data_IF_724066551930
#
_entry.id   IF_724066551930
#
_cell.length_a   1.000
_cell.length_b   1.000
_cell.length_c   1.000
_cell.angle_alpha   90.00
_cell.angle_beta   90.00
_cell.angle_gamma   90.00
#
_symmetry.space_group_name_H-M   'P 1'
#
loop_
_entity.id
_entity.type
_entity.pdbx_description
1 polymer ?
#
# COMPACT_ATOMS: atom_id res chain seq x y z
N UNK A 1 -12.10 -5.60 -31.58
CA UNK A 1 -11.45 -6.29 -32.99
C UNK A 1 -10.70 -7.60 -32.39
N UNK A 2 -10.85 -8.80 -32.73
CA UNK A 2 -10.97 -10.04 -32.34
C UNK A 2 -9.52 -10.54 -32.61
N UNK A 3 -8.72 -11.31 -31.70
CA UNK A 3 -8.16 -12.68 -32.20
C UNK A 3 -7.38 -13.46 -31.24
N UNK A 4 -8.10 -14.45 -30.28
CA UNK A 4 -7.33 -15.69 -30.03
C UNK A 4 -6.67 -16.13 -30.94
N UNK A 5 -5.48 -16.91 -31.02
CA UNK A 5 -5.07 -17.75 -31.80
C UNK A 5 -3.96 -18.49 -30.62
N UNK A 6 -4.71 -19.92 -30.65
CA UNK A 6 -4.22 -21.30 -30.37
C UNK A 6 -3.19 -21.71 -31.34
N UNK A 7 -1.95 -22.51 -30.98
CA UNK A 7 -1.67 -23.71 -31.58
C UNK A 7 -1.25 -24.52 -30.84
N UNK A 8 -1.96 -25.61 -30.79
CA UNK A 8 -1.46 -27.13 -30.70
C UNK A 8 -0.55 -27.68 -31.70
N UNK A 9 0.71 -28.26 -31.24
CA UNK A 9 1.29 -29.16 -31.96
C UNK A 9 1.34 -30.19 -31.43
N UNK A 10 0.81 -31.20 -32.02
CA UNK A 10 0.32 -32.82 -32.09
C UNK A 10 1.26 -33.61 -33.08
N UNK A 11 2.25 -33.49 -32.63
CA UNK A 11 3.34 -35.20 -33.10
C UNK A 11 3.39 -36.41 -32.53
N UNK A 12 2.65 -36.94 -33.17
CA UNK A 12 2.70 -39.05 -32.80
C UNK A 12 4.05 -38.93 -33.45
N UNK A 13 4.53 -39.97 -32.54
CA UNK A 13 6.21 -40.86 -33.37
C UNK A 13 6.07 -42.55 -32.43
N UNK A 14 5.63 -43.72 -33.27
CA UNK A 14 6.15 -44.56 -32.90
C UNK A 14 5.95 -45.45 -32.00
N UNK A 15 5.64 -46.85 -31.87
CA UNK A 15 5.47 -48.02 -32.66
C UNK A 15 6.77 -49.07 -32.03
N UNK A 16 6.48 -49.82 -30.68
CA UNK A 16 7.71 -50.88 -30.59
C UNK A 16 7.70 -51.81 -29.25
N UNK A 17 7.09 -52.28 -29.69
CA UNK A 17 7.13 -53.97 -28.58
C UNK A 17 7.39 -53.97 -26.98
N UNK A 18 6.18 -54.56 -26.83
CA UNK A 18 6.44 -55.65 -25.25
C UNK A 18 7.86 -55.66 -24.95
N UNK A 19 8.15 -56.17 -23.46
CA UNK A 19 8.52 -57.10 -22.67
C UNK A 19 7.54 -56.39 -21.49
N UNK A 20 7.33 -57.74 -20.90
CA UNK A 20 6.75 -57.88 -19.77
C UNK A 20 7.45 -57.62 -18.55
N UNK A 21 7.69 -57.03 -18.05
CA UNK A 21 8.76 -56.76 -16.90
C UNK A 21 7.64 -56.40 -15.53
N UNK A 22 7.93 -57.45 -14.64
CA UNK A 22 7.39 -57.30 -13.54
C UNK A 22 6.96 -56.00 -12.59
N UNK A 23 5.82 -55.90 -12.62
CA UNK A 23 5.75 -55.07 -11.54
C UNK A 23 5.73 -54.87 -9.87
N UNK A 24 6.92 -54.73 -9.67
CA UNK A 24 7.60 -54.26 -8.69
C UNK A 24 6.35 -53.21 -7.81
N UNK A 25 5.79 -53.75 -6.86
CA UNK A 25 4.75 -53.38 -6.54
C UNK A 25 5.87 -52.21 -5.41
N UNK A 26 5.76 -50.87 -5.45
CA UNK A 26 6.75 -49.95 -5.23
C UNK A 26 5.97 -49.87 -3.97
N UNK A 27 6.11 -50.29 -2.43
CA UNK A 27 5.43 -49.73 -1.19
C UNK A 27 5.08 -48.46 -1.00
N UNK A 28 4.31 -47.86 -1.28
CA UNK A 28 3.36 -46.40 -1.51
C UNK A 28 4.32 -45.55 -0.13
N UNK A 29 4.94 -44.91 -0.95
CA UNK A 29 6.19 -43.64 -1.00
C UNK A 29 5.71 -43.12 0.24
N UNK A 30 6.08 -43.17 1.53
CA UNK A 30 5.58 -42.64 3.11
C UNK A 30 5.39 -41.30 2.47
N UNK A 31 4.85 -40.33 2.29
CA UNK A 31 4.37 -39.37 1.80
C UNK A 31 4.18 -38.57 3.32
N UNK A 32 5.43 -38.00 4.11
CA UNK A 32 5.49 -37.01 5.42
C UNK A 32 4.41 -36.29 5.45
N UNK A 33 3.28 -36.80 6.12
CA UNK A 33 2.65 -35.53 6.32
C UNK A 33 2.71 -34.40 6.98
N UNK A 34 1.69 -34.33 5.91
CA UNK A 34 2.37 -32.51 5.72
C UNK A 34 2.20 -31.83 7.22
N UNK A 35 3.03 -31.11 7.58
CA UNK A 35 2.34 -30.29 8.97
C UNK A 35 1.44 -29.58 8.92
N UNK A 36 0.69 -29.41 9.93
CA UNK A 36 -0.73 -28.91 10.07
C UNK A 36 -0.48 -27.71 9.48
N UNK A 37 -1.44 -26.98 9.24
CA UNK A 37 -1.41 -25.35 8.82
C UNK A 37 -1.12 -24.58 10.05
N UNK A 38 -0.26 -23.90 10.35
CA UNK A 38 0.40 -22.69 11.58
C UNK A 38 -1.49 -22.40 11.75
N UNK A 39 -1.07 -22.51 13.08
CA UNK A 39 -2.71 -22.02 13.86
C UNK A 39 -2.63 -20.33 14.08
N UNK A 40 -3.45 -19.95 13.05
CA UNK A 40 -3.33 -18.20 13.02
C UNK A 40 -3.75 -17.66 14.00
N UNK A 41 -3.34 -16.70 14.55
CA UNK A 41 -2.97 -16.20 16.22
C UNK A 41 -4.92 -15.79 16.20
N UNK A 42 -5.31 -15.13 17.58
CA UNK A 42 -6.49 -14.71 17.75
C UNK A 42 -6.92 -13.63 16.75
N UNK A 43 -5.90 -12.46 16.59
CA UNK A 43 -6.15 -11.05 15.88
C UNK A 43 -6.88 -11.45 14.33
N UNK A 44 -6.23 -12.92 14.13
CA UNK A 44 -6.41 -12.77 12.56
C UNK A 44 -7.96 -13.83 12.42
N UNK A 45 -8.69 -13.55 13.30
CA UNK A 45 -9.84 -14.03 13.50
C UNK A 45 -11.25 -13.03 13.41
N UNK A 46 -10.43 -11.51 13.85
CA UNK A 46 -10.95 -10.23 14.01
C UNK A 46 -11.51 -9.78 12.42
N UNK A 47 -13.25 -9.69 11.88
CA UNK A 47 -13.37 -8.96 10.65
C UNK A 47 -12.75 -7.29 10.94
N UNK A 48 -12.12 -7.41 9.24
CA UNK A 48 -11.20 -6.01 8.62
C UNK A 48 -12.38 -4.91 9.31
N UNK A 49 -13.48 -4.91 9.32
CA UNK A 49 -14.03 -3.79 9.53
C UNK A 49 -14.31 -3.29 11.14
N UNK A 50 -14.10 -4.17 11.93
CA UNK A 50 -13.87 -4.37 13.66
C UNK A 50 -12.33 -3.43 13.46
N UNK A 51 -11.28 -4.22 12.64
CA UNK A 51 -10.20 -3.62 13.03
C UNK A 51 -9.89 -2.05 12.41
N UNK A 52 -10.57 -1.90 11.64
CA UNK A 52 -10.70 -0.58 10.82
C UNK A 52 -11.76 0.60 11.94
N UNK A 53 -12.56 -0.28 13.08
CA UNK A 53 -13.27 1.18 13.74
C UNK A 53 -11.97 1.30 14.92
N UNK A 54 -11.18 0.10 15.24
CA UNK A 54 -10.00 0.23 16.24
C UNK A 54 -9.32 1.50 15.99
N UNK A 55 -8.73 1.43 14.80
CA UNK A 55 -7.62 2.18 13.76
C UNK A 55 -8.42 3.07 14.05
N UNK A 56 -9.80 3.49 13.43
CA UNK A 56 -10.28 5.30 13.92
C UNK A 56 -10.56 5.39 15.28
N UNK A 57 -10.45 5.34 16.27
CA UNK A 57 -10.38 5.44 17.37
C UNK A 57 -9.17 5.75 18.01
N UNK A 58 -8.02 5.17 17.72
CA UNK A 58 -6.82 4.92 18.12
C UNK A 58 -5.76 6.44 17.44
N UNK A 59 -6.49 6.54 16.06
CA UNK A 59 -5.79 7.61 15.62
C UNK A 59 -7.57 8.66 14.67
N UNK A 60 -7.46 9.72 15.64
CA UNK A 60 -8.86 9.80 15.58
C UNK A 60 -8.83 10.62 14.18
N UNK A 61 -9.89 10.74 13.26
CA UNK A 61 -9.78 11.76 12.19
C UNK A 61 -8.84 13.22 12.90
N UNK A 62 -8.09 14.25 11.38
CA UNK A 62 -7.80 15.42 12.16
C UNK A 62 -7.31 16.24 13.15
N UNK A 63 -6.49 14.97 13.75
CA UNK A 63 -5.30 15.05 14.65
C UNK A 63 -4.00 14.95 14.13
N UNK A 64 -3.20 15.50 14.72
CA UNK A 64 -2.00 15.77 14.00
C UNK A 64 -0.80 14.57 14.44
N UNK A 65 -1.38 13.65 15.17
CA UNK A 65 -0.54 12.28 15.45
C UNK A 65 -1.25 11.42 14.65
N UNK A 66 -2.09 11.15 14.45
CA UNK A 66 -3.02 10.29 14.04
C UNK A 66 -2.06 9.67 13.02
N UNK A 67 -1.78 10.60 11.77
CA UNK A 67 -0.89 9.68 10.74
C UNK A 67 0.37 9.13 11.00
N UNK A 68 1.00 9.43 12.01
CA UNK A 68 2.31 8.53 12.95
C UNK A 68 1.74 7.53 13.27
N UNK A 69 0.38 7.60 14.32
CA UNK A 69 0.25 6.06 15.06
C UNK A 69 -0.51 5.68 14.07
N UNK A 70 -1.40 5.25 12.61
CA UNK A 70 -1.63 4.86 11.87
C UNK A 70 -0.49 4.29 11.30
N UNK A 71 0.63 5.21 10.82
CA UNK A 71 2.00 4.44 10.78
C UNK A 71 2.61 3.35 10.99
N UNK A 72 2.69 3.57 12.85
CA UNK A 72 2.84 2.51 13.83
C UNK A 72 2.40 1.45 14.00
N UNK A 73 0.96 1.33 13.88
CA UNK A 73 -0.06 0.44 13.22
C UNK A 73 0.27 -0.34 12.43
N UNK A 74 1.06 0.16 11.17
CA UNK A 74 1.50 -0.37 9.93
C UNK A 74 2.68 -1.64 10.15
N UNK A 75 2.89 -1.56 11.59
CA UNK A 75 4.45 -1.93 11.93
C UNK A 75 4.27 -3.38 12.70
N UNK A 76 2.73 -3.49 13.59
CA UNK A 76 2.28 -4.59 14.28
C UNK A 76 2.43 -6.33 13.44
N UNK A 77 1.70 -6.34 12.82
CA UNK A 77 1.77 -7.57 11.76
C UNK A 77 1.02 -7.21 10.35
N UNK A 78 1.68 -8.64 9.36
CA UNK A 78 1.14 -8.18 8.02
C UNK A 78 -0.29 -7.93 8.12
N UNK A 79 -1.73 -8.36 8.66
CA UNK A 79 -2.60 -8.44 8.66
C UNK A 79 -3.02 -6.83 8.80
N UNK A 80 -2.36 -6.46 10.06
CA UNK A 80 -2.88 -5.10 10.46
C UNK A 80 -2.26 -4.07 9.26
N UNK A 81 -1.28 -4.47 8.68
CA UNK A 81 -0.69 -3.75 7.42
C UNK A 81 -1.75 -3.65 6.10
N UNK A 82 -2.09 -4.65 6.32
CA UNK A 82 -2.53 -5.16 4.58
C UNK A 82 -4.18 -4.15 4.95
N UNK A 83 -4.83 -4.27 6.03
CA UNK A 83 -6.07 -3.71 6.69
C UNK A 83 -5.98 -2.07 6.39
N UNK A 84 -5.24 -1.52 6.90
CA UNK A 84 -4.57 -0.28 6.96
C UNK A 84 -4.11 0.59 5.42
N UNK A 85 -3.65 -0.20 4.74
CA UNK A 85 -3.18 0.26 3.46
C UNK A 85 -3.87 0.55 2.74
N UNK A 86 -5.32 -0.17 2.89
CA UNK A 86 -6.00 -0.82 2.03
C UNK A 86 -7.63 0.72 2.52
N UNK A 87 -7.19 0.79 3.66
CA UNK A 87 -8.32 1.83 3.66
C UNK A 87 -7.62 3.70 3.88
N UNK A 88 -7.92 4.04 2.46
CA UNK A 88 -7.47 5.18 1.82
C UNK A 88 -8.05 6.68 2.66
N UNK A 89 -9.25 6.61 3.38
CA UNK A 89 -10.01 7.76 3.97
C UNK A 89 -9.25 7.51 5.56
N UNK A 90 -8.06 6.71 6.01
CA UNK A 90 -7.56 7.02 7.35
C UNK A 90 -6.51 7.84 6.79
N UNK A 91 -5.50 8.23 5.48
CA UNK A 91 -4.54 8.33 5.02
C UNK A 91 -4.98 9.79 4.79
N UNK A 92 -5.99 10.12 4.20
CA UNK A 92 -6.50 11.54 3.72
C UNK A 92 -6.37 12.90 4.44
N UNK A 93 -6.35 12.49 6.23
CA UNK A 93 -6.22 13.89 7.18
C UNK A 93 -4.61 14.07 6.98
N UNK A 94 -4.40 15.09 6.52
CA UNK A 94 -2.61 15.03 6.83
C UNK A 94 -2.08 16.62 6.99
N UNK A 95 -1.41 16.55 8.57
CA UNK A 95 -0.72 17.77 8.79
C UNK A 95 0.65 17.76 8.51
N UNK A 96 1.00 18.69 8.23
CA UNK A 96 2.42 19.12 7.68
C UNK A 96 2.44 20.27 8.58
N UNK A 97 4.01 20.10 9.04
CA UNK A 97 4.72 21.39 9.90
C UNK A 97 6.19 21.02 9.42
N UNK A 98 7.04 22.14 9.37
CA UNK A 98 8.45 22.06 9.01
C UNK A 98 9.55 20.76 9.83
N UNK A 99 9.20 20.28 10.62
CA UNK A 99 9.88 19.12 11.47
C UNK A 99 9.12 17.46 10.44
N UNK A 100 8.54 17.51 10.02
CA UNK A 100 7.92 16.41 9.07
C UNK A 100 8.86 16.11 8.01
N UNK A 101 8.81 14.92 8.28
CA UNK A 101 9.99 13.92 6.85
C UNK A 101 9.53 14.22 5.35
N UNK A 102 9.36 14.89 4.40
CA UNK A 102 9.02 14.89 2.76
C UNK A 102 8.43 13.45 2.23
N UNK A 103 9.91 12.00 3.35
CA UNK A 103 8.75 10.78 2.77
C UNK A 103 7.89 10.35 3.19
N UNK A 104 7.82 11.14 4.87
CA UNK A 104 6.33 10.56 5.30
C UNK A 104 4.99 11.29 4.93
N UNK A 105 5.03 12.45 4.13
CA UNK A 105 4.38 12.55 3.35
C UNK A 105 3.94 12.46 2.06
N UNK A 106 4.67 12.62 1.44
CA UNK A 106 4.56 11.42 0.20
C UNK A 106 3.63 10.01 0.19
N UNK A 107 4.11 9.33 1.53
CA UNK A 107 3.45 8.05 1.90
C UNK A 107 2.35 7.82 2.32
N UNK A 108 1.87 8.75 3.19
CA UNK A 108 0.45 9.46 3.41
C UNK A 108 -0.35 9.69 2.26
N UNK A 109 0.17 10.61 1.23
CA UNK A 109 -0.33 10.85 -0.10
C UNK A 109 -0.37 9.52 -1.39
N UNK A 110 0.64 8.91 -0.92
CA UNK A 110 0.35 7.46 -2.25
C UNK A 110 -1.02 6.56 -1.39
N UNK A 111 -1.14 6.13 -0.17
CA UNK A 111 -1.89 5.87 0.40
C UNK A 111 -3.22 6.18 0.57
N UNK A 112 -3.32 7.90 0.05
CA UNK A 112 -5.08 8.44 0.05
C UNK A 112 -5.39 8.12 -1.27
N UNK A 113 -4.39 8.26 -1.87
CA UNK A 113 -4.92 8.05 -3.81
C UNK A 113 -6.01 7.05 -3.91
N UNK A 114 -7.04 7.36 -4.19
CA UNK A 114 -7.82 8.55 -5.40
C UNK A 114 -8.71 9.32 -4.37
N UNK A 115 -8.15 9.13 -3.02
CA UNK A 115 -9.89 9.74 -1.50
C UNK A 115 -9.20 10.92 -1.74
N UNK A 116 -10.43 11.81 -1.28
CA UNK A 116 -10.30 13.23 -1.22
C UNK A 116 -8.99 13.88 -0.14
N UNK A 117 -8.90 14.53 -0.13
CA UNK A 117 -8.06 15.03 0.79
C UNK A 117 -8.29 16.58 1.54
N UNK A 118 -8.01 16.37 3.43
CA UNK A 118 -7.60 16.96 4.15
C UNK A 118 -6.62 17.57 4.45
N UNK A 119 -5.98 18.39 4.38
CA UNK A 119 -4.51 19.14 4.35
C UNK A 119 -4.39 20.33 5.02
N UNK A 120 -3.77 20.05 6.42
CA UNK A 120 -3.68 21.44 7.61
C UNK A 120 -2.32 21.53 7.08
N UNK A 121 -1.58 22.83 6.82
CA UNK A 121 -0.19 23.17 6.76
C UNK A 121 0.06 24.34 7.68
N UNK A 122 1.13 23.85 8.72
CA UNK A 122 1.66 24.65 10.23
C UNK A 122 2.21 26.16 9.08
N UNK A 123 1.70 27.33 9.12
CA UNK A 123 2.55 28.20 8.71
C UNK A 123 3.69 29.09 9.60
N UNK A 124 4.01 28.33 10.78
CA UNK A 124 4.36 29.35 11.75
C UNK A 124 5.95 29.62 12.07
N UNK A 125 6.46 29.30 10.22
CA UNK A 125 7.73 30.08 10.16
C UNK A 125 7.79 30.25 8.45
N UNK A 126 6.87 30.53 7.72
CA UNK A 126 7.10 31.54 6.78
C UNK A 126 7.97 32.64 7.04
N UNK A 127 8.21 33.16 8.17
CA UNK A 127 9.01 34.53 8.44
C UNK A 127 10.07 34.09 8.48
N UNK A 128 10.72 33.56 7.42
CA UNK A 128 11.97 34.57 6.75
C UNK A 128 11.04 34.58 5.46
N UNK A 129 10.53 35.16 5.13
CA UNK A 129 10.68 36.05 3.84
C UNK A 129 11.56 36.85 3.98
N UNK A 130 12.59 36.50 2.86
CA UNK A 130 14.20 37.61 3.24
C UNK A 130 13.58 37.97 2.31
N UNK A 131 13.99 39.56 3.44
CA UNK A 131 13.59 41.11 3.14
C UNK A 131 14.16 41.47 2.18
N UNK A 132 15.08 41.06 1.85
CA UNK A 132 15.55 41.07 0.22
C UNK A 132 14.85 40.39 -1.07
N UNK A 133 13.83 39.43 -0.96
CA UNK A 133 12.41 39.42 -1.93
C UNK A 133 12.25 40.51 -2.22
N UNK A 134 12.10 41.05 -3.45
CA UNK A 134 11.58 41.79 -3.99
C UNK A 134 10.45 41.65 -4.89
N UNK A 135 9.43 40.93 -4.37
CA UNK A 135 8.30 40.79 -4.76
C UNK A 135 7.48 41.32 -4.29
N UNK A 136 7.61 42.54 -4.95
CA UNK A 136 6.51 43.58 -4.81
C UNK A 136 5.17 43.16 -4.47
N UNK A 137 4.85 43.92 -3.29
CA UNK A 137 3.15 43.51 -2.76
C UNK A 137 2.33 44.76 -3.23
N UNK A 138 2.85 45.04 -4.82
CA UNK A 138 2.31 45.91 -5.45
C UNK A 138 0.28 45.04 -5.59
N UNK A 139 -0.48 45.76 -4.72
CA UNK A 139 -1.32 44.95 -4.77
C UNK A 139 -2.22 44.94 -6.19
N UNK A 140 -2.19 43.42 -6.20
CA UNK A 140 -3.17 42.28 -6.59
C UNK A 140 -2.58 41.10 -7.29
N UNK A 141 -3.13 40.54 -6.44
CA UNK A 141 -2.12 38.93 -5.86
C UNK A 141 -2.64 38.16 -7.69
N UNK A 142 -1.86 38.01 -8.40
CA UNK A 142 -2.17 37.21 -9.90
C UNK A 142 -0.34 36.92 -9.36
N UNK A 143 -0.31 35.33 -9.26
CA UNK A 143 0.78 34.28 -9.44
C UNK A 143 0.75 34.27 -11.10
N UNK A 144 1.75 34.60 -11.46
CA UNK A 144 1.58 34.69 -13.08
C UNK A 144 2.61 33.05 -13.08
N UNK A 145 2.37 32.59 -14.25
CA UNK A 145 3.23 31.67 -14.54
C UNK A 145 4.59 31.59 -15.14
N UNK A 146 5.79 30.74 -14.55
CA UNK A 146 7.09 31.36 -14.57
C UNK A 146 7.56 30.93 -15.81
N UNK A 147 7.66 31.62 -17.13
CA UNK A 147 8.34 31.62 -18.21
C UNK A 147 9.25 31.08 -18.76
N UNK A 148 10.56 31.16 -17.10
CA UNK A 148 11.70 30.62 -17.52
C UNK A 148 12.28 29.36 -17.38
N UNK A 149 10.88 28.42 -17.58
CA UNK A 149 11.71 26.92 -17.53
C UNK A 149 10.57 25.96 -18.57
N UNK A 150 10.75 26.32 -19.95
CA UNK A 150 9.84 25.50 -20.69
C UNK A 150 9.85 23.79 -20.58
#
# INVERSE_FOLDING_TARGET
MTLLAQQTVFIDRRSGSSLAGALLEQPPLYRPRDPPPPKRGPIHNIPVEILIRVFQLVAPPRIRESSYDLSKLTHVCRYWRMALINQRRLWSAIFITQEDRRSFVEMCLERSYPAPLDVTVEASRIGRIRADCTCDKGGRGRLMPNEKNP
#
